data_IF_830389347045
#
_entry.id   IF_830389347045
#
_cell.length_a   1.000
_cell.length_b   1.000
_cell.length_c   1.000
_cell.angle_alpha   90.00
_cell.angle_beta   90.00
_cell.angle_gamma   90.00
#
_symmetry.space_group_name_H-M   'P 1'
#
loop_
_entity.id
_entity.type
_entity.pdbx_description
1 polymer ?
#
# COMPACT_ATOMS: atom_id res chain seq x y z
N UNK A 1 -19.16 38.91 19.44
CA UNK A 1 -18.34 38.89 18.20
C UNK A 1 -17.75 37.72 18.51
N UNK A 2 -18.07 36.71 17.45
CA UNK A 2 -17.62 35.38 17.24
C UNK A 2 -16.62 35.77 16.49
N UNK A 3 -15.18 35.14 17.01
CA UNK A 3 -14.17 35.04 16.38
C UNK A 3 -14.31 33.96 14.92
N UNK A 4 -13.62 34.48 13.91
CA UNK A 4 -13.54 34.25 12.65
C UNK A 4 -13.42 33.06 12.25
N UNK A 5 -12.41 31.81 13.42
CA UNK A 5 -11.82 30.86 13.42
C UNK A 5 -13.74 29.66 13.67
N UNK A 6 -14.34 30.58 14.41
CA UNK A 6 -15.53 29.63 15.01
C UNK A 6 -16.75 29.69 13.78
N UNK A 7 -16.56 30.93 13.17
CA UNK A 7 -17.58 31.09 12.31
C UNK A 7 -17.11 30.40 10.75
N UNK A 8 -15.65 30.13 10.26
CA UNK A 8 -15.35 29.01 9.65
C UNK A 8 -15.53 27.67 10.02
N UNK A 9 -15.22 27.19 11.35
CA UNK A 9 -15.81 26.34 11.79
C UNK A 9 -17.35 25.83 11.39
N UNK A 10 -17.87 26.87 11.96
CA UNK A 10 -19.62 26.71 11.91
C UNK A 10 -20.03 26.53 10.10
N UNK A 11 -19.76 27.30 9.25
CA UNK A 11 -19.87 26.98 7.86
C UNK A 11 -19.26 25.86 7.43
N UNK A 12 -17.90 25.04 7.87
CA UNK A 12 -17.53 23.90 7.68
C UNK A 12 -18.90 22.64 7.80
N UNK A 13 -19.13 23.17 9.07
CA UNK A 13 -20.25 22.18 9.08
C UNK A 13 -21.65 22.02 8.68
N UNK A 14 -21.60 23.84 7.70
CA UNK A 14 -22.55 23.14 7.27
C UNK A 14 -22.65 22.55 5.63
N UNK A 15 -21.25 22.74 5.05
CA UNK A 15 -20.87 22.22 4.09
C UNK A 15 -21.11 20.62 4.03
N UNK A 16 -20.72 20.01 5.12
CA UNK A 16 -20.49 18.58 5.96
C UNK A 16 -21.76 18.02 5.52
N UNK A 17 -22.76 18.94 6.06
CA UNK A 17 -23.87 18.02 6.20
C UNK A 17 -24.76 18.26 5.00
N UNK A 18 -24.40 19.12 3.95
CA UNK A 18 -24.80 19.24 2.35
C UNK A 18 -24.11 18.28 1.56
N UNK A 19 -23.00 17.78 1.95
CA UNK A 19 -21.97 16.99 1.05
C UNK A 19 -20.98 17.73 0.44
N UNK A 20 -21.05 19.10 0.32
CA UNK A 20 -19.65 19.70 -0.05
C UNK A 20 -18.61 20.15 0.07
N UNK A 21 -18.02 18.74 0.46
CA UNK A 21 -16.87 18.35 0.88
C UNK A 21 -15.40 19.06 0.42
N UNK A 22 -15.45 19.58 -0.43
CA UNK A 22 -14.43 20.42 -1.08
C UNK A 22 -14.65 21.95 -0.04
N UNK A 23 -15.65 22.83 0.00
CA UNK A 23 -15.69 23.73 0.67
C UNK A 23 -15.47 23.69 2.03
N UNK A 24 -16.00 22.44 2.46
CA UNK A 24 -15.86 21.88 4.11
C UNK A 24 -14.15 21.86 4.40
N UNK A 25 -13.36 20.95 3.38
CA UNK A 25 -12.19 20.96 3.53
C UNK A 25 -11.51 22.63 3.86
N UNK A 26 -11.81 23.44 3.15
CA UNK A 26 -11.23 25.09 2.60
C UNK A 26 -11.57 25.56 3.97
N UNK A 27 -12.67 25.31 4.14
CA UNK A 27 -13.06 26.43 5.70
C UNK A 27 -12.20 25.46 6.95
N UNK A 28 -11.81 24.44 6.92
CA UNK A 28 -11.02 23.76 7.76
C UNK A 28 -9.46 23.93 8.00
N UNK A 29 -9.03 24.22 6.40
CA UNK A 29 -7.53 24.09 6.45
C UNK A 29 -7.38 25.83 6.96
N UNK A 30 -8.36 26.68 6.21
CA UNK A 30 -8.43 28.19 6.74
C UNK A 30 -8.81 28.12 8.49
N UNK A 31 -8.92 27.33 8.92
CA UNK A 31 -9.55 27.10 10.52
C UNK A 31 -7.84 26.75 11.21
N UNK A 32 -7.33 26.26 10.30
CA UNK A 32 -6.16 25.89 10.95
C UNK A 32 -5.93 24.32 11.16
N UNK A 33 -6.92 23.61 10.84
CA UNK A 33 -7.61 22.34 11.05
C UNK A 33 -6.83 21.21 9.80
N UNK A 34 -5.32 21.00 9.39
CA UNK A 34 -5.05 20.39 8.26
C UNK A 34 -5.43 19.03 8.43
N UNK A 35 -5.54 18.40 9.52
CA UNK A 35 -6.22 16.75 9.26
C UNK A 35 -7.54 16.19 8.93
N UNK A 36 -8.17 17.67 9.13
CA UNK A 36 -9.63 17.41 9.16
C UNK A 36 -10.09 17.96 7.86
N UNK A 37 -9.10 18.82 7.36
CA UNK A 37 -9.18 19.43 5.51
C UNK A 37 -8.37 17.70 4.92
N UNK A 38 -7.64 17.29 5.15
CA UNK A 38 -7.26 16.15 4.50
C UNK A 38 -8.28 15.15 4.30
N UNK A 39 -8.83 14.71 5.47
CA UNK A 39 -9.87 13.90 5.42
C UNK A 39 -10.89 14.18 4.64
N UNK A 40 -11.66 15.50 4.61
CA UNK A 40 -12.37 16.07 3.67
C UNK A 40 -11.93 15.91 2.20
N UNK A 41 -10.59 16.10 2.03
CA UNK A 41 -10.73 16.70 0.59
C UNK A 41 -10.42 14.64 0.31
N UNK A 42 -10.08 13.81 0.96
CA UNK A 42 -10.50 12.27 0.23
C UNK A 42 -11.78 12.25 -0.15
N UNK A 43 -12.56 12.63 0.74
CA UNK A 43 -14.55 12.45 0.69
C UNK A 43 -14.82 13.48 -0.64
N UNK A 44 -13.60 14.29 -0.76
CA UNK A 44 -14.22 15.06 -2.15
C UNK A 44 -13.73 14.72 -3.62
N UNK A 45 -12.78 13.58 -3.07
CA UNK A 45 -11.98 12.89 -4.46
C UNK A 45 -10.88 13.41 -4.76
N UNK A 46 -10.26 14.58 -4.51
CA UNK A 46 -9.06 15.25 -4.90
C UNK A 46 -7.96 14.98 -3.96
N UNK A 47 -7.47 13.67 -3.80
CA UNK A 47 -6.17 12.86 -3.62
C UNK A 47 -4.98 14.00 -3.68
N UNK A 48 -4.90 15.03 -4.62
CA UNK A 48 -3.79 15.81 -4.72
C UNK A 48 -3.84 16.95 -3.45
N UNK A 49 -5.26 17.34 -3.41
CA UNK A 49 -5.16 18.93 -2.06
C UNK A 49 -4.97 17.84 -0.51
N UNK A 50 -5.63 16.34 -0.56
CA UNK A 50 -5.78 15.69 0.59
C UNK A 50 -4.25 15.32 0.81
N UNK A 51 -3.11 15.04 -0.30
CA UNK A 51 -2.05 14.77 -0.05
C UNK A 51 -1.19 16.02 0.51
N UNK A 52 -1.38 17.30 0.11
CA UNK A 52 -0.87 18.71 0.60
C UNK A 52 -1.18 19.23 2.22
N UNK A 53 -2.27 18.90 2.46
CA UNK A 53 -2.51 18.80 3.34
C UNK A 53 -2.09 17.71 4.40
N UNK A 54 -2.45 16.30 4.57
CA UNK A 54 -1.34 15.14 4.97
C UNK A 54 -0.15 15.54 5.32
N UNK A 55 0.65 16.26 4.38
CA UNK A 55 2.42 16.54 4.38
C UNK A 55 2.22 18.06 5.71
N UNK A 56 1.13 18.55 5.62
CA UNK A 56 1.14 19.57 6.52
C UNK A 56 0.50 19.30 7.85
N UNK A 57 0.02 18.28 8.16
CA UNK A 57 -0.33 17.36 9.18
C UNK A 57 1.08 16.50 9.84
N UNK A 58 1.94 16.28 9.34
CA UNK A 58 2.92 15.80 9.61
C UNK A 58 2.51 14.14 9.39
N UNK A 59 1.59 13.50 8.55
CA UNK A 59 1.54 12.14 8.18
C UNK A 59 1.99 11.91 6.59
N UNK A 60 2.97 11.67 6.72
CA UNK A 60 3.68 11.99 5.40
C UNK A 60 2.94 10.30 4.53
N UNK A 61 2.96 9.31 5.27
CA UNK A 61 2.70 7.97 4.77
C UNK A 61 1.05 8.23 4.00
N UNK A 62 0.31 8.99 5.25
CA UNK A 62 -1.11 9.01 4.44
C UNK A 62 -1.17 10.08 2.79
N UNK A 63 -0.37 11.21 3.15
CA UNK A 63 -0.14 11.54 2.00
C UNK A 63 0.74 10.94 0.75
N UNK A 64 1.23 10.17 1.35
CA UNK A 64 1.81 9.18 -0.05
C UNK A 64 0.98 8.13 -0.73
N UNK A 65 -0.47 7.61 -0.03
CA UNK A 65 -1.15 6.57 -0.12
C UNK A 65 -1.79 7.74 -1.20
N UNK A 66 -2.08 8.54 -0.77
CA UNK A 66 -3.11 9.91 -1.49
C UNK A 66 -2.55 10.16 -3.09
N UNK A 67 -1.28 10.20 -3.21
CA UNK A 67 -0.32 10.71 -4.04
C UNK A 67 -0.32 9.62 -4.86
N UNK A 68 -0.29 7.77 -4.35
CA UNK A 68 -0.31 6.76 -5.28
C UNK A 68 -1.39 7.17 -6.05
N UNK A 69 -3.03 7.05 -5.19
CA UNK A 69 -3.90 7.41 -5.70
C UNK A 69 -4.49 7.87 -7.25
N UNK A 70 -3.76 9.29 -6.95
CA UNK A 70 -3.36 10.52 -8.05
C UNK A 70 -2.27 9.92 -8.87
N UNK A 71 -1.73 9.08 -8.71
CA UNK A 71 -0.85 8.36 -9.94
C UNK A 71 0.61 9.40 -9.79
N UNK A 72 0.60 10.07 -8.97
CA UNK A 72 2.18 10.71 -8.31
C UNK A 72 3.30 9.99 -7.98
N UNK A 73 3.82 9.22 -8.56
CA UNK A 73 4.32 8.06 -8.07
C UNK A 73 5.91 8.46 -7.66
N UNK A 74 7.00 9.82 -7.94
CA UNK A 74 8.27 10.21 -7.91
C UNK A 74 7.63 11.04 -6.51
N UNK A 75 6.03 11.27 -6.16
CA UNK A 75 6.25 12.29 -4.75
C UNK A 75 5.59 11.81 -3.77
N UNK A 76 4.90 10.57 -3.95
CA UNK A 76 4.70 9.45 -3.16
C UNK A 76 6.12 8.60 -2.67
N UNK A 77 6.96 8.61 -3.50
CA UNK A 77 8.00 7.97 -2.87
C UNK A 77 8.56 9.05 -2.37
N UNK A 78 9.15 10.05 -2.65
CA UNK A 78 9.32 11.51 -1.95
C UNK A 78 8.89 11.55 0.12
N UNK A 79 7.19 11.35 -0.69
CA UNK A 79 6.30 11.82 0.67
C UNK A 79 7.03 9.99 1.67
N UNK A 80 6.93 9.22 1.13
CA UNK A 80 7.49 7.73 2.18
C UNK A 80 8.83 8.08 2.38
N UNK A 81 9.47 8.31 1.67
CA UNK A 81 11.00 8.80 2.43
C UNK A 81 11.13 9.98 3.88
N UNK A 82 10.35 11.35 3.20
CA UNK A 82 10.36 11.96 4.07
C UNK A 82 9.49 11.76 5.74
N UNK A 83 8.72 10.70 5.32
CA UNK A 83 8.03 10.11 6.98
C UNK A 83 8.80 8.69 7.39
N UNK A 84 10.25 8.78 6.47
CA UNK A 84 11.37 7.28 7.23
C UNK A 84 11.10 5.85 6.53
N UNK A 85 9.63 5.60 5.89
CA UNK A 85 8.99 4.71 5.20
C UNK A 85 10.47 4.47 4.00
N UNK A 86 11.45 4.41 3.79
CA UNK A 86 12.61 3.93 2.69
C UNK A 86 12.23 2.48 1.80
N UNK A 87 11.57 1.76 2.83
CA UNK A 87 10.95 0.67 2.02
C UNK A 87 9.72 0.54 0.93
N UNK A 88 8.69 1.80 1.44
CA UNK A 88 7.50 1.58 0.73
C UNK A 88 8.10 3.00 -0.60
N UNK A 89 9.09 4.09 -0.26
CA UNK A 89 10.04 4.66 -1.42
C UNK A 89 10.30 4.14 -2.49
N UNK A 90 11.12 3.45 -1.97
CA UNK A 90 11.96 1.88 -2.85
C UNK A 90 11.01 1.22 -3.66
N UNK A 91 10.06 0.59 -2.85
CA UNK A 91 8.95 -0.39 -3.70
C UNK A 91 8.49 0.62 -4.74
N UNK A 92 7.84 1.59 -4.43
CA UNK A 92 7.10 2.68 -5.05
C UNK A 92 7.72 2.91 -6.22
N UNK A 93 9.00 3.63 -6.31
CA UNK A 93 10.23 3.65 -7.35
C UNK A 93 10.15 2.41 -8.45
N UNK A 94 10.78 1.54 -7.88
CA UNK A 94 11.04 0.02 -8.46
C UNK A 94 9.59 -0.62 -9.30
N UNK A 95 8.62 -0.58 -8.23
CA UNK A 95 7.60 -0.86 -9.09
C UNK A 95 6.17 0.36 -10.39
N UNK A 96 6.62 1.23 -9.92
CA UNK A 96 6.06 2.27 -10.70
C UNK A 96 6.40 3.42 -11.59
N UNK A 97 7.92 3.42 -11.04
CA UNK A 97 8.93 4.22 -12.52
C UNK A 97 9.71 3.53 -12.72
N UNK A 98 11.02 3.92 -13.50
CA UNK A 98 11.80 3.34 -14.12
C UNK A 98 13.25 4.00 -13.16
N UNK A 99 13.44 4.40 -11.98
CA UNK A 99 14.26 5.33 -11.05
C UNK A 99 14.70 4.24 -10.29
N UNK A 100 15.25 2.47 -11.26
CA UNK A 100 15.54 1.97 -10.07
C UNK A 100 17.09 2.03 -9.07
N UNK A 101 18.24 2.61 -9.68
CA UNK A 101 19.17 3.28 -9.05
C UNK A 101 18.57 3.89 -7.53
N UNK A 102 17.79 4.96 -7.73
CA UNK A 102 17.68 5.71 -6.11
C UNK A 102 16.66 4.41 -5.62
N UNK A 103 15.56 3.81 -6.09
CA UNK A 103 15.31 2.55 -5.29
C UNK A 103 16.24 1.46 -4.60
N UNK A 104 17.33 1.37 -5.25
CA UNK A 104 18.10 0.30 -4.81
C UNK A 104 19.11 1.16 -3.93
N UNK A 105 19.42 2.52 -3.78
CA UNK A 105 19.84 3.49 -2.44
C UNK A 105 19.16 3.29 -1.58
N UNK A 106 17.46 3.43 -1.88
CA UNK A 106 16.61 3.60 -0.87
C UNK A 106 16.50 2.06 -0.13
N UNK A 107 16.81 1.05 -0.40
CA UNK A 107 16.90 -0.03 0.13
C UNK A 107 18.03 -0.41 0.75
N UNK A 108 19.33 0.08 -0.11
CA UNK A 108 21.08 -0.42 1.00
C UNK A 108 20.11 0.34 2.09
N UNK A 109 19.93 1.57 2.35
CA UNK A 109 19.61 2.54 3.41
C UNK A 109 18.73 1.95 4.41
N UNK A 110 17.81 1.41 4.00
CA UNK A 110 16.48 0.79 4.54
C UNK A 110 16.90 -0.16 5.87
N UNK A 111 16.86 0.24 6.85
CA UNK A 111 17.29 -0.52 8.37
C UNK A 111 15.94 -1.24 8.43
N UNK A 112 15.69 -3.20 8.00
CA UNK A 112 14.42 -3.56 8.63
C UNK A 112 14.64 -4.21 10.00
N UNK A 113 14.16 -3.83 10.54
CA UNK A 113 13.99 -4.10 12.34
C UNK A 113 12.93 -5.58 12.38
N UNK A 114 12.08 -6.03 11.22
CA UNK A 114 11.21 -7.50 11.68
C UNK A 114 11.38 -8.27 10.22
N UNK A 115 10.97 -9.71 10.19
CA UNK A 115 11.66 -10.54 9.59
C UNK A 115 11.20 -10.03 8.64
N UNK A 116 9.59 -9.75 8.63
CA UNK A 116 9.01 -8.77 7.09
C UNK A 116 9.83 -7.83 6.29
N UNK A 117 10.09 -7.18 7.06
CA UNK A 117 10.60 -5.97 6.35
C UNK A 117 12.04 -6.77 5.99
N UNK A 118 12.54 -7.29 6.18
CA UNK A 118 13.93 -8.20 6.08
C UNK A 118 13.74 -9.06 4.60
N UNK A 119 12.47 -9.29 4.75
CA UNK A 119 12.23 -10.40 3.55
C UNK A 119 11.57 -9.10 2.12
N UNK A 120 10.47 -8.18 2.57
CA UNK A 120 10.09 -6.93 2.22
C UNK A 120 11.39 -6.16 1.14
N UNK A 121 12.37 -6.06 1.94
CA UNK A 121 13.64 -5.54 1.50
C UNK A 121 14.53 -6.36 0.31
N UNK A 122 14.56 -7.56 0.99
CA UNK A 122 15.38 -8.57 -0.28
C UNK A 122 14.33 -8.73 -1.09
N UNK A 123 13.48 -8.72 -1.14
CA UNK A 123 12.24 -8.51 -2.47
C UNK A 123 12.70 -7.00 -3.40
N UNK A 124 12.65 -6.44 -2.44
CA UNK A 124 12.78 -4.97 -2.98
C UNK A 124 13.89 -4.65 -4.00
N UNK A 125 15.23 -5.43 -3.40
CA UNK A 125 16.21 -5.12 -4.13
C UNK A 125 17.17 -5.71 -5.46
N UNK A 126 16.09 -7.08 -5.26
CA UNK A 126 16.56 -7.88 -6.22
C UNK A 126 15.09 -7.78 -7.27
N UNK A 127 14.21 -7.15 -6.88
CA UNK A 127 13.39 -6.93 -8.17
C UNK A 127 13.94 -5.21 -9.07
N UNK A 128 14.41 -4.84 -8.32
CA UNK A 128 15.48 -3.40 -8.79
C UNK A 128 16.44 -3.77 -9.75
N UNK A 129 16.86 -4.72 -9.31
CA UNK A 129 18.52 -5.27 -9.98
C UNK A 129 18.08 -6.25 -11.31
N UNK A 130 16.56 -7.07 -11.30
CA UNK A 130 15.83 -7.59 -12.02
C UNK A 130 15.21 -6.62 -12.94
N UNK A 131 15.06 -5.56 -12.81
CA UNK A 131 14.23 -4.63 -13.63
C UNK A 131 15.44 -3.59 -14.34
N UNK A 132 16.61 -3.33 -13.73
CA UNK A 132 17.51 -2.75 -13.77
C UNK A 132 18.86 -2.93 -14.82
N UNK A 133 19.04 -4.63 -14.64
CA UNK A 133 20.26 -5.53 -15.30
C UNK A 133 19.57 -6.22 -15.80
N UNK A 134 18.41 -7.25 -15.60
CA UNK A 134 17.78 -7.67 -16.30
C UNK A 134 18.21 -9.33 -15.63
N UNK A 135 18.37 -9.15 -13.70
CA UNK A 135 19.27 -10.22 -12.98
C UNK A 135 17.90 -10.97 -12.24
N UNK A 136 17.20 -11.95 -12.67
CA UNK A 136 15.90 -12.60 -12.09
C UNK A 136 16.73 -13.53 -11.27
N UNK A 137 17.73 -13.92 -11.59
CA UNK A 137 18.06 -15.62 -10.78
C UNK A 137 17.85 -15.45 -9.13
N UNK A 138 18.48 -14.20 -8.41
CA UNK A 138 18.61 -13.95 -6.72
C UNK A 138 16.65 -13.74 -6.76
N UNK A 139 16.07 -12.89 -7.38
CA UNK A 139 14.72 -12.70 -7.19
C UNK A 139 13.66 -14.18 -7.16
N UNK A 140 14.28 -14.89 -8.24
CA UNK A 140 13.21 -16.11 -8.12
C UNK A 140 13.28 -16.81 -7.08
N UNK A 141 14.59 -17.48 -6.76
CA UNK A 141 15.13 -18.37 -5.94
C UNK A 141 14.42 -17.17 -4.47
N UNK A 142 14.23 -16.26 -4.10
CA UNK A 142 13.71 -15.84 -2.83
C UNK A 142 12.61 -15.18 -3.34
N UNK A 143 11.46 -15.63 -4.32
CA UNK A 143 10.29 -15.71 -4.34
C UNK A 143 9.42 -17.36 -4.45
N UNK A 144 10.02 -18.30 -4.47
CA UNK A 144 10.17 -20.15 -4.34
C UNK A 144 10.13 -20.04 -2.83
N UNK A 145 10.87 -18.99 -2.28
CA UNK A 145 11.17 -19.54 -0.65
C UNK A 145 10.17 -18.71 0.40
N UNK A 146 9.35 -17.91 -0.27
CA UNK A 146 8.48 -16.95 0.60
C UNK A 146 7.33 -18.21 1.33
N UNK A 147 6.60 -19.00 0.26
CA UNK A 147 5.68 -19.81 0.61
C UNK A 147 6.23 -20.25 2.24
N UNK A 148 6.99 -20.99 2.41
CA UNK A 148 7.81 -21.44 3.54
C UNK A 148 7.83 -20.53 4.51
N UNK A 149 8.38 -19.36 4.52
CA UNK A 149 8.43 -18.06 5.49
C UNK A 149 7.18 -17.41 5.90
N UNK A 150 6.23 -17.28 5.17
CA UNK A 150 4.87 -16.17 5.09
C UNK A 150 4.18 -16.75 6.55
N UNK A 151 4.46 -17.79 6.70
CA UNK A 151 3.20 -18.43 7.88
C UNK A 151 4.68 -17.73 9.07
N UNK A 152 5.50 -18.26 9.40
CA UNK A 152 6.39 -17.76 10.29
C UNK A 152 6.48 -16.52 10.80
N UNK A 153 6.22 -15.20 10.07
CA UNK A 153 6.20 -14.02 10.04
C UNK A 153 5.64 -13.38 11.18
N UNK A 154 5.94 -12.49 12.00
CA UNK A 154 5.39 -11.86 13.26
C UNK A 154 5.94 -10.22 13.44
N UNK A 155 4.98 -9.27 13.52
CA UNK A 155 3.12 -9.52 13.31
C UNK A 155 2.62 -9.98 12.08
N UNK A 156 1.10 -10.59 12.42
CA UNK A 156 0.11 -10.95 11.15
C UNK A 156 -0.21 -9.88 9.62
N UNK A 157 -0.06 -8.61 10.47
CA UNK A 157 0.22 -7.51 9.41
C UNK A 157 1.68 -7.66 7.99
N UNK A 158 2.51 -8.00 8.82
CA UNK A 158 3.74 -8.14 8.49
C UNK A 158 3.12 -9.22 6.82
N UNK A 159 2.71 -10.36 7.48
CA UNK A 159 2.57 -11.40 6.30
C UNK A 159 1.62 -10.56 4.78
N UNK A 160 0.49 -9.83 4.98
CA UNK A 160 -0.10 -9.63 4.32
C UNK A 160 0.89 -8.31 3.30
N UNK A 161 1.87 -7.28 3.66
CA UNK A 161 2.41 -6.51 3.09
C UNK A 161 3.43 -7.79 2.66
N UNK A 162 3.91 -8.45 2.78
CA UNK A 162 5.14 -9.85 1.87
C UNK A 162 4.19 -10.45 0.92
N UNK A 163 2.96 -10.82 1.52
CA UNK A 163 2.21 -11.17 0.15
C UNK A 163 2.41 -10.54 -0.73
N UNK A 164 2.10 -9.26 -0.75
CA UNK A 164 1.35 -8.33 -1.86
C UNK A 164 2.91 -8.00 -2.74
N UNK A 165 3.89 -7.88 -1.87
CA UNK A 165 4.93 -7.57 -2.83
C UNK A 165 5.30 -8.84 -3.74
N UNK A 166 5.78 -9.76 -3.07
CA UNK A 166 5.91 -11.43 -3.58
C UNK A 166 5.15 -11.39 -4.71
N UNK A 167 3.53 -11.20 -4.16
CA UNK A 167 2.74 -11.46 -5.84
C UNK A 167 3.31 -10.39 -6.96
N UNK A 168 3.46 -8.88 -6.67
CA UNK A 168 3.14 -7.76 -7.77
C UNK A 168 5.12 -8.14 -7.89
N UNK A 169 6.06 -8.80 -7.38
CA UNK A 169 7.26 -8.71 -7.81
C UNK A 169 7.10 -10.25 -8.77
N UNK A 170 6.57 -11.31 -8.30
CA UNK A 170 6.51 -12.46 -9.41
C UNK A 170 5.85 -11.80 -10.88
N UNK A 171 4.74 -11.01 -11.06
CA UNK A 171 4.25 -10.18 -11.81
C UNK A 171 5.34 -9.43 -12.92
N UNK A 172 5.88 -9.09 -12.36
CA UNK A 172 7.29 -7.84 -12.55
C UNK A 172 8.01 -8.86 -13.63
N UNK A 173 8.26 -10.42 -12.82
CA UNK A 173 9.14 -11.12 -13.72
C UNK A 173 8.51 -11.95 -14.31
N UNK A 174 7.38 -11.56 -14.69
CA UNK A 174 6.46 -13.06 -15.63
C UNK A 174 6.20 -13.98 -14.95
N UNK A 175 6.31 -14.16 -13.98
CA UNK A 175 5.77 -15.87 -13.12
C UNK A 175 4.72 -15.24 -11.96
N UNK A 176 3.57 -15.67 -12.83
CA UNK A 176 2.39 -15.66 -12.24
C UNK A 176 1.87 -16.88 -11.56
N UNK A 177 2.86 -18.55 -11.35
CA UNK A 177 3.17 -19.37 -11.14
C UNK A 177 3.41 -19.42 -9.47
N UNK A 178 4.43 -19.01 -9.40
CA UNK A 178 5.22 -17.66 -8.26
C UNK A 178 4.27 -17.14 -7.31
N UNK A 179 3.49 -16.52 -8.20
CA UNK A 179 2.25 -15.16 -7.46
C UNK A 179 1.14 -16.45 -6.60
N UNK A 180 0.47 -17.47 -7.28
CA UNK A 180 -0.34 -18.52 -7.06
C UNK A 180 0.06 -19.10 -5.57
N UNK A 181 1.62 -19.81 -6.15
CA UNK A 181 2.36 -20.62 -4.57
C UNK A 181 2.23 -19.37 -3.32
N UNK A 182 2.50 -18.04 -3.58
CA UNK A 182 2.34 -17.06 -2.45
C UNK A 182 0.84 -16.97 -2.05
N UNK A 183 -0.17 -16.86 -3.00
CA UNK A 183 -1.53 -16.73 -2.62
C UNK A 183 -1.50 -18.54 -1.54
N UNK A 184 -1.39 -19.49 -1.90
CA UNK A 184 -2.00 -20.48 -1.28
C UNK A 184 -1.05 -20.78 -0.24
N UNK A 185 0.04 -19.76 -0.06
CA UNK A 185 0.81 -19.96 1.22
C UNK A 185 -0.02 -19.14 2.23
N UNK A 186 -0.12 -17.90 1.94
CA UNK A 186 -1.18 -17.12 2.46
C UNK A 186 -2.27 -17.44 3.06
N UNK A 187 -2.88 -17.89 2.40
CA UNK A 187 -4.14 -18.44 2.99
C UNK A 187 -3.99 -19.77 3.92
N UNK A 188 -3.21 -20.42 4.38
CA UNK A 188 -2.88 -21.33 5.07
C UNK A 188 -2.34 -21.13 6.20
N UNK A 189 -1.55 -19.62 6.17
CA UNK A 189 -1.04 -18.54 7.26
C UNK A 189 -2.57 -17.88 7.57
N UNK A 190 -3.22 -17.99 7.30
CA UNK A 190 -4.51 -17.17 7.97
C UNK A 190 -4.40 -15.70 7.68
N UNK A 191 -4.13 -15.08 6.56
CA UNK A 191 -3.86 -13.83 6.27
C UNK A 191 -4.89 -13.12 5.86
N UNK A 192 -5.51 -12.14 6.74
CA UNK A 192 -6.56 -11.45 6.04
C UNK A 192 -6.85 -10.69 5.08
N UNK A 193 -7.63 -11.16 4.43
CA UNK A 193 -8.29 -10.71 2.92
C UNK A 193 -7.54 -11.42 1.40
N UNK A 194 -6.84 -12.28 1.90
CA UNK A 194 -6.19 -13.29 1.35
C UNK A 194 -6.78 -13.68 -0.12
N UNK A 195 -7.98 -13.89 0.42
CA UNK A 195 -9.07 -14.71 -0.48
C UNK A 195 -9.52 -13.79 -1.50
N UNK A 196 -9.97 -12.47 -0.95
CA UNK A 196 -10.48 -11.38 -2.35
C UNK A 196 -9.17 -10.75 -3.15
N UNK A 197 -8.29 -10.77 -2.57
CA UNK A 197 -7.41 -10.64 -3.21
C UNK A 197 -6.40 -11.15 -4.25
N UNK A 198 -6.80 -12.88 -3.79
CA UNK A 198 -6.43 -14.01 -4.85
C UNK A 198 -7.77 -13.82 -6.11
N UNK A 199 -8.54 -13.86 -5.75
CA UNK A 199 -9.92 -13.49 -7.20
C UNK A 199 -9.55 -12.46 -8.07
N UNK A 200 -9.13 -11.25 -7.18
CA UNK A 200 -9.37 -10.22 -8.23
C UNK A 200 -8.18 -9.94 -8.75
N UNK A 201 -6.66 -10.67 -8.24
CA UNK A 201 -5.59 -11.15 -9.16
C UNK A 201 -5.48 -11.93 -10.53
N UNK A 202 -6.53 -13.60 -9.70
CA UNK A 202 -6.40 -14.75 -11.14
C UNK A 202 -7.41 -14.17 -11.71
N UNK A 203 -8.53 -13.61 -11.57
CA UNK A 203 -9.11 -13.08 -12.88
C UNK A 203 -8.59 -11.68 -13.49
N UNK A 204 -7.61 -10.75 -13.37
CA UNK A 204 -6.60 -9.96 -14.13
C UNK A 204 -6.02 -10.78 -14.79
N UNK A 205 -5.02 -11.86 -13.86
CA UNK A 205 -3.62 -12.56 -14.35
C UNK A 205 -3.74 -13.76 -15.17
N UNK A 206 -4.93 -14.56 -14.87
CA UNK A 206 -4.74 -16.02 -15.06
C UNK A 206 -6.01 -16.14 -15.87
N UNK A 207 -6.88 -15.16 -16.27
CA UNK A 207 -8.28 -15.03 -17.06
C UNK A 207 -9.48 -15.67 -16.36
N UNK A 208 -9.15 -16.75 -15.06
CA UNK A 208 -9.76 -17.44 -14.26
C UNK A 208 -9.85 -17.37 -12.80
N UNK A 209 -10.95 -17.50 -12.35
CA UNK A 209 -10.40 -17.60 -10.98
C UNK A 209 -10.76 -18.87 -10.39
N UNK A 210 -11.09 -20.54 -10.56
CA UNK A 210 -11.05 -21.40 -10.88
C UNK A 210 -9.73 -22.17 -10.13
N UNK A 211 -9.58 -22.72 -9.36
CA UNK A 211 -8.25 -23.01 -8.77
C UNK A 211 -7.87 -22.34 -7.37
N UNK A 212 -7.91 -22.23 -6.69
CA UNK A 212 -7.60 -22.22 -5.16
C UNK A 212 -7.93 -21.08 -4.11
N UNK A 213 -8.19 -21.16 -3.15
CA UNK A 213 -9.38 -21.32 -1.62
C UNK A 213 -10.78 -21.20 -1.68
N UNK A 214 -11.91 -21.54 -2.29
CA UNK A 214 -12.65 -21.62 -1.97
C UNK A 214 -12.89 -21.30 -0.78
N UNK A 215 -13.53 -20.21 0.29
CA UNK A 215 -13.75 -19.90 1.62
C UNK A 215 -14.21 -21.31 1.74
N UNK A 216 -13.52 -21.90 2.97
CA UNK A 216 -14.49 -23.07 4.01
C UNK A 216 -15.26 -22.16 4.83
N UNK A 217 -16.35 -22.65 4.61
CA UNK A 217 -17.56 -21.63 5.53
C UNK A 217 -17.10 -22.08 6.74
N UNK A 218 -17.29 -21.07 7.62
CA UNK A 218 -17.07 -21.14 9.24
C UNK A 218 -18.22 -22.40 9.78
N UNK A 219 -17.41 -23.07 10.15
CA UNK A 219 -18.49 -24.15 10.94
C UNK A 219 -19.38 -23.74 12.13
N UNK A 220 -20.68 -23.99 11.36
CA UNK A 220 -21.58 -23.80 12.17
C UNK A 220 -22.15 -22.53 12.65
N UNK A 221 -23.46 -22.43 11.27
CA UNK A 221 -24.65 -21.55 11.96
C UNK A 221 -25.89 -23.04 11.76
N UNK A 222 -26.64 -23.39 13.00
CA UNK A 222 -27.29 -24.33 12.86
C UNK A 222 -28.32 -24.48 12.23
N UNK A 223 -28.79 -25.47 11.38
CA UNK A 223 -30.36 -25.72 11.70
C UNK A 223 -30.38 -26.86 12.78
N UNK A 224 -31.44 -26.31 13.60
CA UNK A 224 -31.92 -27.57 14.76
C UNK A 224 -33.15 -25.88 15.39
#
# INVERSE_FOLDING_TARGET
MTRPPDLLASAARCYELTGDYAQAARCHDEAGHPLKAAELWEHAGDPVRAADRWLRARRPGRAAECLLAARRFEEAAKAYEQGGDLLNAGWTLVTRTRSYATAEHLFALAEPHTAGERLRRRLGRQLAAARAYGQSAALLRTLTDVPERIGSLKPARERAKVELWAVTAAEHVRRPDLGALVFAASYRAGVTGCADRWQHWAARTLGDTTGVPAAAAPPGLAEG
#
